data_IF_858583304223
#
_entry.id   IF_858583304223
#
_cell.length_a   1.000
_cell.length_b   1.000
_cell.length_c   1.000
_cell.angle_alpha   90.00
_cell.angle_beta   90.00
_cell.angle_gamma   90.00
#
_symmetry.space_group_name_H-M   'P 1'
#
loop_
_entity.id
_entity.type
_entity.pdbx_description
1 polymer ?
#
# COMPACT_ATOMS: atom_id res chain seq x y z
N UNK A 1 3.20 -21.14 -21.04
CA UNK A 1 2.39 -20.43 -20.50
C UNK A 1 0.87 -21.17 -20.24
N UNK A 2 0.81 -21.04 -18.68
CA UNK A 2 -0.50 -22.21 -18.25
C UNK A 2 -2.23 -21.17 -18.95
N UNK A 3 -3.03 -21.59 -19.35
CA UNK A 3 -4.40 -21.41 -19.79
C UNK A 3 -5.41 -20.73 -18.99
N UNK A 4 -4.64 -21.00 -17.05
CA UNK A 4 -5.82 -20.94 -15.97
C UNK A 4 -5.45 -19.14 -16.38
N UNK A 5 -4.25 -18.48 -16.05
CA UNK A 5 -3.92 -17.48 -16.09
C UNK A 5 -4.79 -16.48 -16.52
N UNK A 6 -4.93 -16.55 -17.66
CA UNK A 6 -5.29 -15.41 -18.89
C UNK A 6 -7.01 -15.21 -18.82
N UNK A 7 -7.88 -16.66 -17.97
CA UNK A 7 -9.32 -16.57 -18.05
C UNK A 7 -9.95 -16.12 -16.93
N UNK A 8 -10.01 -15.76 -15.89
CA UNK A 8 -10.05 -15.53 -14.50
C UNK A 8 -10.76 -13.74 -14.23
N UNK A 9 -9.58 -13.37 -14.91
CA UNK A 9 -10.15 -11.78 -14.85
C UNK A 9 -11.50 -11.75 -15.51
N UNK A 10 -12.32 -12.69 -15.67
CA UNK A 10 -13.99 -12.59 -16.69
C UNK A 10 -15.01 -13.28 -16.21
N UNK A 11 -14.67 -14.41 -15.24
CA UNK A 11 -15.37 -15.00 -14.18
C UNK A 11 -16.21 -14.03 -13.29
N UNK A 12 -17.65 -14.14 -12.89
CA UNK A 12 -18.58 -13.63 -12.39
C UNK A 12 -19.31 -14.42 -12.06
N UNK A 13 -19.63 -14.42 -10.51
CA UNK A 13 -20.89 -15.00 -9.84
C UNK A 13 -20.12 -16.10 -9.11
N UNK A 14 -21.25 -17.12 -9.56
CA UNK A 14 -21.14 -18.42 -8.81
C UNK A 14 -19.72 -18.78 -9.09
N UNK A 15 -19.08 -19.09 -10.64
CA UNK A 15 -18.35 -19.27 -11.66
C UNK A 15 -16.41 -19.10 -10.63
N UNK A 16 -17.49 -17.94 -9.68
CA UNK A 16 -15.75 -17.08 -9.63
C UNK A 16 -15.68 -17.58 -8.32
N UNK A 17 -16.36 -17.80 -7.42
CA UNK A 17 -16.57 -18.08 -5.63
C UNK A 17 -16.37 -19.35 -5.99
N UNK A 18 -16.45 -20.24 -6.94
CA UNK A 18 -16.37 -22.09 -7.01
C UNK A 18 -14.75 -22.03 -7.02
N UNK A 19 -13.60 -20.99 -7.35
CA UNK A 19 -12.39 -20.85 -7.95
C UNK A 19 -11.96 -20.31 -6.74
N UNK A 20 -12.16 -19.02 -6.16
CA UNK A 20 -11.93 -18.67 -4.80
C UNK A 20 -11.58 -18.96 -3.87
N UNK A 21 -12.88 -19.38 -3.50
CA UNK A 21 -13.19 -20.14 -2.47
C UNK A 21 -11.88 -21.51 -1.78
N UNK A 22 -11.95 -21.98 -3.11
CA UNK A 22 -11.02 -23.47 -2.35
C UNK A 22 -9.04 -22.37 -2.25
N UNK A 23 -9.11 -21.89 -3.07
CA UNK A 23 -7.61 -20.78 -2.83
C UNK A 23 -7.83 -20.67 -1.28
N UNK A 24 -8.58 -19.41 -1.00
CA UNK A 24 -9.05 -18.60 0.15
C UNK A 24 -8.54 -19.99 1.13
N UNK A 25 -9.74 -20.89 1.46
CA UNK A 25 -8.68 -21.98 2.58
C UNK A 25 -7.37 -22.22 2.17
N UNK A 26 -7.08 -22.74 1.58
CA UNK A 26 -5.46 -22.93 1.18
C UNK A 26 -4.25 -21.56 1.45
N UNK A 27 -5.19 -20.33 1.67
CA UNK A 27 -4.31 -19.57 1.99
C UNK A 27 -4.48 -19.27 3.62
N UNK A 28 -5.77 -19.79 3.96
CA UNK A 28 -5.70 -19.73 5.14
C UNK A 28 -5.35 -20.77 6.13
N UNK A 29 -4.82 -21.82 5.70
CA UNK A 29 -4.08 -22.84 6.00
C UNK A 29 -2.28 -22.45 6.15
N UNK A 30 -2.09 -21.38 5.69
CA UNK A 30 -0.67 -21.41 5.85
C UNK A 30 -0.31 -21.07 7.03
N UNK A 31 0.87 -21.99 7.13
CA UNK A 31 1.67 -21.38 8.72
C UNK A 31 2.47 -20.35 8.71
N UNK A 32 2.31 -19.03 7.92
CA UNK A 32 3.55 -18.10 7.94
C UNK A 32 2.38 -16.82 7.81
N UNK A 33 1.87 -16.47 8.82
CA UNK A 33 1.38 -15.32 8.90
C UNK A 33 1.71 -13.92 7.94
N UNK A 34 3.03 -13.77 7.73
CA UNK A 34 3.61 -12.93 6.43
C UNK A 34 3.07 -12.97 5.54
N UNK A 35 3.51 -14.32 5.15
CA UNK A 35 3.16 -14.74 3.80
C UNK A 35 1.32 -14.93 3.19
N UNK A 36 0.81 -15.14 4.20
CA UNK A 36 -0.13 -15.39 4.27
C UNK A 36 -0.93 -13.69 3.92
N UNK A 37 -0.85 -12.48 4.71
CA UNK A 37 -1.22 -11.59 4.13
C UNK A 37 -0.77 -10.80 3.08
N UNK A 38 0.56 -11.09 2.47
CA UNK A 38 1.09 -10.58 1.54
C UNK A 38 0.26 -11.35 0.06
N UNK A 39 -0.38 -12.53 0.26
CA UNK A 39 -1.04 -13.62 -0.77
C UNK A 39 -2.44 -12.68 -0.88
N UNK A 40 -3.19 -12.14 0.62
CA UNK A 40 -4.51 -11.35 0.22
C UNK A 40 -4.10 -10.20 0.01
N UNK A 41 -3.10 -9.25 0.04
CA UNK A 41 -2.56 -8.11 -0.19
C UNK A 41 -2.61 -7.68 -2.07
N UNK A 42 -1.70 -9.07 -2.43
CA UNK A 42 -1.33 -8.95 -4.05
C UNK A 42 -2.82 -9.68 -4.70
N UNK A 43 -3.47 -10.03 -4.02
CA UNK A 43 -5.15 -10.95 -5.07
C UNK A 43 -6.20 -9.40 -4.64
N UNK A 44 -6.11 -8.90 -3.89
CA UNK A 44 -6.73 -7.38 -3.96
C UNK A 44 -6.12 -6.81 -4.88
N UNK A 45 -5.03 -6.74 -5.68
CA UNK A 45 -4.77 -5.69 -6.26
C UNK A 45 -5.39 -6.19 -7.71
N UNK A 46 -5.46 -7.59 -7.79
CA UNK A 46 -5.89 -8.01 -9.04
C UNK A 46 -7.23 -8.15 -9.18
N UNK A 47 -8.30 -7.53 -7.76
CA UNK A 47 -9.66 -7.50 -7.48
C UNK A 47 -10.54 -9.05 -7.27
N UNK A 48 -9.25 -9.40 -6.33
CA UNK A 48 -9.79 -10.95 -5.85
C UNK A 48 -9.59 -11.02 -4.52
N UNK A 49 -10.73 -11.49 -3.97
CA UNK A 49 -11.32 -11.03 -2.56
C UNK A 49 -10.88 -12.66 -1.92
N UNK A 50 -10.09 -12.59 -0.85
CA UNK A 50 -9.00 -13.86 -0.42
C UNK A 50 -9.12 -13.54 1.39
N UNK A 51 -9.94 -12.77 1.56
CA UNK A 51 -10.13 -12.21 2.94
C UNK A 51 -11.50 -11.29 3.49
N UNK A 52 -11.64 -11.79 4.21
CA UNK A 52 -12.99 -11.70 4.62
C UNK A 52 -12.80 -11.38 6.08
N UNK A 53 -11.91 -10.40 6.50
CA UNK A 53 -11.08 -10.16 7.98
C UNK A 53 -10.63 -11.40 8.81
N UNK A 54 -9.89 -12.50 8.00
CA UNK A 54 -9.64 -13.46 8.83
C UNK A 54 -8.34 -13.28 8.76
N UNK A 55 -7.34 -12.55 7.96
CA UNK A 55 -6.00 -12.42 7.52
C UNK A 55 -5.60 -11.26 7.99
N UNK A 56 -6.23 -10.17 7.35
CA UNK A 56 -6.02 -8.79 7.45
C UNK A 56 -6.90 -7.67 8.97
N UNK A 57 -6.42 -7.22 9.69
CA UNK A 57 -7.03 -6.28 10.81
C UNK A 57 -8.12 -5.53 10.08
N UNK A 58 -9.45 -5.73 11.05
CA UNK A 58 -10.64 -4.93 10.56
C UNK A 58 -10.82 -3.49 11.42
N UNK A 59 -10.39 -2.70 10.68
CA UNK A 59 -10.15 -0.99 10.95
C UNK A 59 -11.15 -0.76 10.53
N UNK A 60 -11.51 0.83 11.50
CA UNK A 60 -13.14 1.39 10.89
C UNK A 60 -12.35 2.57 10.50
N UNK A 61 -13.49 3.46 9.67
CA UNK A 61 -13.29 4.59 8.75
C UNK A 61 -12.29 5.56 9.63
N UNK A 62 -13.09 5.78 11.01
CA UNK A 62 -12.25 6.10 12.49
C UNK A 62 -10.86 5.74 12.64
N UNK A 63 -10.86 4.56 12.65
CA UNK A 63 -8.90 3.87 12.78
C UNK A 63 -8.43 4.38 11.91
N UNK A 64 -8.64 4.55 10.28
CA UNK A 64 -7.88 5.06 9.50
C UNK A 64 -7.36 6.19 9.35
N UNK A 65 -8.08 7.46 9.25
CA UNK A 65 -8.35 8.74 9.79
C UNK A 65 -7.22 9.32 10.99
N UNK A 66 -7.34 8.45 12.47
CA UNK A 66 -6.72 8.42 13.65
C UNK A 66 -4.89 7.94 13.04
N UNK A 67 -4.53 7.19 12.15
CA UNK A 67 -3.66 6.36 12.15
C UNK A 67 -3.26 7.41 11.11
N UNK A 68 -3.63 8.13 9.89
CA UNK A 68 -3.44 8.83 9.29
C UNK A 68 -2.50 9.86 9.44
N UNK A 69 -3.43 10.64 10.35
CA UNK A 69 -2.98 11.75 11.68
C UNK A 69 -1.88 12.13 11.90
N UNK A 70 -1.74 10.65 12.76
CA UNK A 70 -0.37 10.22 13.56
C UNK A 70 0.68 9.96 12.64
N UNK A 71 0.65 9.28 11.64
CA UNK A 71 1.95 9.59 10.95
C UNK A 71 1.80 10.64 9.57
N UNK A 72 0.97 11.94 9.80
CA UNK A 72 0.72 12.70 9.03
C UNK A 72 0.79 12.17 7.14
N UNK A 73 -0.17 11.48 6.77
CA UNK A 73 -0.85 11.01 5.50
C UNK A 73 -2.30 11.69 5.36
N UNK A 74 -2.00 12.16 4.44
CA UNK A 74 -3.63 11.87 3.81
C UNK A 74 -4.53 11.26 3.43
N UNK A 75 -5.64 11.03 4.22
CA UNK A 75 -6.58 10.03 4.28
C UNK A 75 -7.27 10.56 2.34
N UNK A 76 -7.46 11.96 2.06
CA UNK A 76 -8.08 12.59 0.78
C UNK A 76 -7.22 12.21 -0.44
N UNK A 77 -5.92 11.64 -0.32
CA UNK A 77 -5.25 10.85 -1.18
C UNK A 77 -5.63 8.88 -1.40
N UNK A 78 -6.24 8.67 -0.32
CA UNK A 78 -6.73 7.18 -0.50
C UNK A 78 -8.00 7.02 -1.28
N UNK A 79 -9.08 8.39 -0.16
CA UNK A 79 -10.60 8.05 -0.88
C UNK A 79 -10.70 8.33 -2.77
N UNK A 80 -9.01 8.84 -3.46
CA UNK A 80 -9.21 8.89 -5.02
C UNK A 80 -9.04 7.32 -5.57
N UNK A 81 -8.32 6.64 -4.77
CA UNK A 81 -8.53 4.86 -5.34
C UNK A 81 -9.06 3.91 -4.77
N UNK A 82 -9.61 3.73 -3.56
CA UNK A 82 -10.49 3.19 -2.56
C UNK A 82 -11.67 3.91 -2.31
N UNK A 83 -12.61 3.10 -2.22
CA UNK A 83 -14.49 3.29 -1.85
C UNK A 83 -14.46 3.78 -0.64
N UNK A 84 -14.03 4.57 0.16
CA UNK A 84 -14.55 4.70 1.85
C UNK A 84 -15.54 5.00 1.89
N UNK A 85 -15.83 4.58 3.57
CA UNK A 85 -17.28 5.00 3.77
C UNK A 85 -17.40 6.35 4.46
N UNK A 86 -18.06 7.12 4.64
CA UNK A 86 -18.58 8.52 5.24
C UNK A 86 -18.72 8.19 6.47
N UNK A 87 -19.11 7.34 6.81
CA UNK A 87 -19.27 6.89 8.71
C UNK A 87 -18.15 6.41 9.00
N UNK A 88 -17.93 7.11 10.16
CA UNK A 88 -16.62 6.68 10.78
C UNK A 88 -16.76 5.75 12.09
N UNK A 89 -17.84 5.06 12.01
CA UNK A 89 -17.98 3.41 12.57
C UNK A 89 -17.42 2.22 11.52
N UNK A 90 -17.88 2.54 10.20
CA UNK A 90 -18.16 1.74 9.05
C UNK A 90 -16.72 1.12 9.01
N UNK A 91 -16.91 -0.17 8.43
CA UNK A 91 -15.60 -0.61 7.82
C UNK A 91 -14.55 0.16 7.11
N UNK A 92 -13.60 0.23 6.85
CA UNK A 92 -12.88 0.05 5.27
C UNK A 92 -11.64 -1.23 4.97
N UNK A 93 -12.13 -0.78 3.41
CA UNK A 93 -11.18 -1.60 3.10
C UNK A 93 -9.62 -1.52 2.98
N UNK A 94 -9.26 -2.39 3.77
CA UNK A 94 -8.33 -2.32 4.83
C UNK A 94 -6.98 -2.51 4.05
N UNK A 95 -7.21 -3.79 2.78
CA UNK A 95 -6.43 -4.27 2.25
C UNK A 95 -5.80 -3.11 0.59
N UNK A 96 -7.06 -2.57 -0.02
CA UNK A 96 -6.91 -1.33 -0.56
C UNK A 96 -6.09 -0.19 0.02
N UNK A 97 -6.26 0.49 1.42
CA UNK A 97 -5.50 1.26 1.77
C UNK A 97 -4.59 1.38 2.17
N UNK A 98 -3.77 0.05 2.67
CA UNK A 98 -2.74 -0.49 2.78
C UNK A 98 -1.79 -0.83 1.15
N UNK A 99 -2.19 -1.12 0.09
CA UNK A 99 -1.61 -1.13 -1.18
C UNK A 99 -1.48 0.67 -1.72
N UNK A 100 -2.40 1.32 -1.78
CA UNK A 100 -2.62 2.43 -2.01
C UNK A 100 -1.92 3.07 -0.75
N UNK A 101 -1.33 3.04 0.36
CA UNK A 101 -0.18 3.73 1.19
C UNK A 101 1.14 3.53 0.14
N UNK A 102 1.32 1.91 0.09
CA UNK A 102 2.35 0.98 -0.31
C UNK A 102 3.22 2.15 -1.67
N UNK A 103 1.74 2.26 -2.34
CA UNK A 103 1.91 2.56 -3.84
C UNK A 103 2.81 4.25 -3.80
N UNK A 104 1.92 4.85 -2.68
CA UNK A 104 3.11 6.02 -2.51
C UNK A 104 3.72 6.38 -1.93
N UNK A 105 4.04 5.48 -0.94
CA UNK A 105 5.67 5.23 -0.65
C UNK A 105 6.30 4.94 -1.49
N UNK A 106 6.21 3.88 -2.31
CA UNK A 106 7.23 3.55 -3.16
C UNK A 106 7.19 4.79 -4.71
N UNK A 107 6.74 5.49 -4.48
CA UNK A 107 6.39 6.53 -5.90
C UNK A 107 7.43 8.04 -4.79
N UNK A 108 7.14 8.32 -4.01
CA UNK A 108 7.95 9.07 -3.70
C UNK A 108 9.10 8.77 -3.04
N UNK A 109 9.90 7.52 -2.58
CA UNK A 109 10.69 6.90 -2.32
C UNK A 109 11.42 7.08 -3.65
N UNK A 110 11.22 6.62 -4.80
CA UNK A 110 12.02 6.44 -6.37
C UNK A 110 11.79 7.57 -6.44
N UNK A 111 11.22 8.56 -5.97
CA UNK A 111 11.81 10.17 -6.89
C UNK A 111 12.95 10.64 -5.93
N UNK A 112 12.65 10.32 -4.76
CA UNK A 112 13.79 10.93 -3.68
C UNK A 112 14.79 10.07 -4.55
N UNK A 113 15.11 8.81 -4.75
CA UNK A 113 16.08 7.94 -4.72
C UNK A 113 16.65 8.58 -6.39
N UNK A 114 15.89 9.13 -7.39
CA UNK A 114 16.51 9.60 -8.75
C UNK A 114 17.16 11.39 -8.08
N UNK A 115 16.25 12.05 -7.43
CA UNK A 115 17.31 13.46 -7.16
C UNK A 115 18.43 13.54 -6.60
N UNK A 116 18.23 12.28 -5.30
CA UNK A 116 19.81 12.12 -4.54
C UNK A 116 21.26 11.46 -5.47
N UNK A 117 20.87 10.50 -6.47
CA UNK A 117 21.53 10.30 -7.98
C UNK A 117 21.93 11.29 -8.12
N UNK A 118 21.20 12.26 -8.88
CA UNK A 118 21.56 13.76 -9.63
C UNK A 118 22.54 14.46 -9.10
N UNK A 119 22.72 14.31 -7.80
CA UNK A 119 23.32 15.55 -6.37
C UNK A 119 25.07 15.13 -7.02
N UNK A 120 25.97 15.95 -7.13
CA UNK A 120 27.05 15.51 -7.42
C UNK A 120 27.60 15.07 -5.90
N UNK A 121 28.71 14.22 -6.57
CA UNK A 121 29.46 13.33 -5.33
C UNK A 121 29.62 14.71 -4.13
N UNK A 122 28.76 14.39 -2.79
CA UNK A 122 29.22 15.21 -1.36
C UNK A 122 30.77 14.97 -0.84
N UNK A 123 31.23 14.42 -1.11
CA UNK A 123 33.24 14.84 -1.09
C UNK A 123 33.52 15.06 -2.31
N UNK A 124 33.12 16.00 -3.51
CA UNK A 124 33.80 16.66 -4.52
C UNK A 124 33.95 18.03 -3.75
N UNK A 125 35.52 18.64 -4.00
CA UNK A 125 35.58 19.45 -3.44
C UNK A 125 35.41 20.90 -4.32
N UNK A 126 34.34 21.27 -3.92
CA UNK A 126 33.08 22.33 -4.62
C UNK A 126 32.05 23.19 -3.67
N UNK A 127 32.30 23.90 -3.64
CA UNK A 127 30.83 24.77 -3.11
C UNK A 127 29.69 24.64 -3.04
N UNK A 128 28.80 23.69 -2.48
CA UNK A 128 27.60 23.44 -2.88
C UNK A 128 26.80 24.67 -3.36
N UNK A 129 26.19 24.24 -5.07
CA UNK A 129 25.31 25.66 -5.72
C UNK A 129 23.68 25.23 -5.30
N UNK A 130 23.54 27.00 -4.93
CA UNK A 130 21.90 26.99 -4.51
C UNK A 130 21.01 26.13 -5.20
N UNK A 131 21.25 25.63 -6.69
CA UNK A 131 20.39 25.06 -6.78
C UNK A 131 20.39 23.15 -6.23
N UNK A 132 21.63 22.54 -5.81
CA UNK A 132 21.72 21.37 -5.28
C UNK A 132 21.26 21.36 -4.45
N UNK A 133 20.85 22.32 -3.31
CA UNK A 133 20.49 22.66 -1.98
C UNK A 133 18.64 22.61 -2.15
N UNK A 134 18.43 22.84 -3.06
CA UNK A 134 16.72 22.97 -3.21
C UNK A 134 16.67 20.93 -3.90
N UNK A 135 17.60 20.76 -4.28
CA UNK A 135 17.39 19.57 -5.35
C UNK A 135 17.48 18.79 -3.42
N UNK A 136 18.51 18.67 -2.68
CA UNK A 136 18.83 17.86 -2.04
C UNK A 136 17.51 18.22 -0.64
N UNK A 137 17.07 19.35 -0.51
CA UNK A 137 16.04 19.78 0.69
C UNK A 137 14.89 19.29 -0.34
N UNK A 138 14.43 18.89 -1.84
CA UNK A 138 13.47 18.57 -2.16
C UNK A 138 13.35 16.89 -1.75
N UNK A 139 14.90 16.07 -2.47
CA UNK A 139 14.86 14.64 -2.05
C UNK A 139 14.27 14.37 -0.69
N UNK A 140 15.44 15.14 0.41
CA UNK A 140 14.91 15.43 1.98
C UNK A 140 12.99 14.76 1.95
N UNK A 141 12.58 15.85 1.35
CA UNK A 141 10.90 16.20 1.41
C UNK A 141 10.07 14.82 0.83
N UNK A 142 10.42 14.48 -0.20
CA UNK A 142 10.02 13.08 -1.11
C UNK A 142 10.15 12.03 0.00
N UNK A 143 11.60 12.01 0.77
CA UNK A 143 12.04 10.64 1.34
C UNK A 143 10.85 10.47 3.12
N UNK A 144 10.81 12.34 3.37
CA UNK A 144 9.79 12.20 4.74
C UNK A 144 7.99 11.70 4.07
N UNK A 145 7.79 11.94 2.80
CA UNK A 145 6.54 12.08 2.50
C UNK A 145 6.68 10.28 2.54
N UNK A 146 7.43 9.48 1.83
CA UNK A 146 7.93 8.29 1.67
C UNK A 146 7.39 7.68 2.95
N UNK A 147 8.43 7.95 4.03
CA UNK A 147 8.04 7.33 5.32
C UNK A 147 6.89 7.21 5.87
N UNK A 148 6.38 8.14 6.00
CA UNK A 148 4.93 8.32 6.16
C UNK A 148 3.96 7.62 5.71
N UNK A 149 4.09 7.74 4.31
CA UNK A 149 3.00 6.39 3.97
C UNK A 149 3.95 4.89 4.02
N UNK A 150 4.67 4.60 4.73
CA UNK A 150 5.06 3.45 4.75
C UNK A 150 4.82 2.75 6.00
N UNK A 151 4.80 4.14 7.30
CA UNK A 151 4.25 4.05 8.55
C UNK A 151 2.82 3.43 8.50
N UNK A 152 2.47 4.26 7.52
CA UNK A 152 0.83 4.41 7.26
C UNK A 152 0.56 2.47 6.68
N UNK A 153 1.00 2.01 6.05
CA UNK A 153 1.12 0.88 5.73
C UNK A 153 1.09 0.02 6.72
N UNK A 154 2.07 0.15 7.92
CA UNK A 154 2.83 -0.38 8.72
C UNK A 154 1.67 -1.20 9.97
N UNK A 155 0.77 0.01 10.60
CA UNK A 155 -0.11 0.65 11.27
C UNK A 155 -1.53 -0.41 10.83
N UNK A 156 -1.62 -0.13 9.78
CA UNK A 156 -2.89 -0.90 9.14
C UNK A 156 -2.88 -2.60 9.55
N UNK A 157 -1.64 -2.85 9.14
CA UNK A 157 -1.16 -4.41 8.92
C UNK A 157 -0.90 -5.10 10.77
N UNK A 158 -0.55 -4.11 11.59
CA UNK A 158 -0.43 -4.14 12.77
C UNK A 158 -1.47 -4.80 13.26
N UNK A 159 -1.91 -5.80 14.48
CA UNK A 159 -2.75 -6.31 14.89
C UNK A 159 -2.68 -5.34 16.83
#
# INVERSE_FOLDING_TARGET
>A
MSVVSAGTGKLRGMDRVRIEEPVREMVLDLDDSVLQREVVLDARRYDVDLDRGEVLPFHSMGDLRRFAFLVGADVGTIMRYVDLPEDFGAPVDTAGCVLVARAMANHHRRRAQRLWLELPDPDAPGQRMRHEQIMADRAQRDAEIARRWDALAHRLLER
#
